data_IF_013209129745
#
_entry.id   IF_013209129745
#
_cell.length_a   1.000
_cell.length_b   1.000
_cell.length_c   1.000
_cell.angle_alpha   90.00
_cell.angle_beta   90.00
_cell.angle_gamma   90.00
#
_symmetry.space_group_name_H-M   'P 1'
#
loop_
_entity.id
_entity.type
_entity.pdbx_description
1 polymer ?
#
# COMPACT_ATOMS: atom_id res chain seq x y z
N UNK A 1 7.29 1.87 -42.58
CA UNK A 1 6.51 2.56 -42.33
C UNK A 1 7.15 4.02 -41.65
N UNK A 2 7.47 5.48 -41.49
CA UNK A 2 7.91 6.71 -41.14
C UNK A 2 6.48 7.13 -40.02
N UNK A 3 6.29 6.92 -38.87
CA UNK A 3 5.22 7.18 -38.30
C UNK A 3 5.79 8.88 -37.13
N UNK A 4 5.12 9.63 -38.03
CA UNK A 4 5.91 11.16 -37.07
C UNK A 4 5.28 11.69 -35.76
N UNK A 5 4.41 10.42 -35.46
CA UNK A 5 3.70 10.42 -33.93
C UNK A 5 2.89 9.42 -33.89
N UNK A 6 2.87 9.24 -32.44
CA UNK A 6 1.72 7.98 -31.80
C UNK A 6 1.21 8.95 -30.65
N UNK A 7 0.09 7.88 -30.82
CA UNK A 7 -0.65 9.11 -29.75
C UNK A 7 -1.46 7.67 -29.15
N UNK A 8 -1.10 7.96 -27.84
CA UNK A 8 -1.68 6.50 -27.22
C UNK A 8 -3.09 7.28 -26.08
N UNK A 9 -4.11 7.24 -26.43
CA UNK A 9 -5.70 7.32 -26.01
C UNK A 9 -6.31 6.34 -24.73
N UNK A 10 -5.97 6.79 -23.48
CA UNK A 10 -6.50 5.76 -22.25
C UNK A 10 -7.90 6.39 -21.80
N UNK A 11 -8.76 5.23 -22.46
CA UNK A 11 -9.97 5.25 -22.16
C UNK A 11 -10.48 4.86 -20.65
N UNK A 12 -9.88 5.61 -19.16
CA UNK A 12 -9.93 4.95 -17.88
C UNK A 12 -11.85 4.70 -17.58
N UNK A 13 -11.82 3.09 -17.57
CA UNK A 13 -12.97 3.15 -17.04
C UNK A 13 -13.69 1.97 -17.91
N UNK A 14 -13.56 2.54 -19.44
CA UNK A 14 -14.28 2.12 -20.65
C UNK A 14 -13.78 0.57 -21.09
N UNK A 15 -14.58 -0.10 -20.05
CA UNK A 15 -14.26 -1.78 -20.12
C UNK A 15 -15.00 -1.96 -21.56
N UNK A 16 -14.90 -3.49 -21.74
CA UNK A 16 -16.01 -4.51 -22.32
C UNK A 16 -17.29 -5.34 -21.22
N UNK A 17 -18.68 -4.64 -21.22
CA UNK A 17 -19.16 -5.13 -20.22
C UNK A 17 -20.24 -6.49 -20.91
N UNK A 18 -20.79 -6.29 -20.64
CA UNK A 18 -22.08 -7.26 -20.64
C UNK A 18 -23.22 -6.23 -21.92
N UNK A 19 -23.07 -7.06 -23.27
CA UNK A 19 -23.76 -6.31 -24.01
C UNK A 19 -25.85 -6.05 -23.78
N UNK A 20 -25.93 -5.41 -23.94
CA UNK A 20 -27.60 -4.64 -23.96
C UNK A 20 -27.91 -4.62 -22.21
N UNK A 21 -27.06 -5.21 -21.89
CA UNK A 21 -27.53 -4.92 -20.22
C UNK A 21 -27.94 -3.47 -19.85
N UNK A 22 -28.95 -3.00 -19.09
CA UNK A 22 -29.36 -1.66 -18.26
C UNK A 22 -28.06 -0.86 -17.44
N UNK A 23 -26.99 -2.04 -16.97
CA UNK A 23 -26.35 -1.35 -16.64
C UNK A 23 -24.62 -0.74 -17.37
N UNK A 24 -24.76 -1.03 -18.35
CA UNK A 24 -23.79 -1.04 -19.72
C UNK A 24 -24.10 0.57 -20.19
N UNK A 25 -23.35 1.57 -19.74
CA UNK A 25 -23.66 2.78 -20.43
C UNK A 25 -22.98 3.10 -21.47
N UNK A 26 -21.98 1.94 -21.69
CA UNK A 26 -21.54 2.55 -23.00
C UNK A 26 -22.24 1.66 -24.54
N UNK A 27 -22.98 0.36 -24.10
CA UNK A 27 -23.59 -0.15 -24.68
C UNK A 27 -24.77 0.80 -25.01
N UNK A 28 -25.53 1.27 -24.22
CA UNK A 28 -26.78 2.04 -23.69
C UNK A 28 -26.51 3.34 -24.69
N UNK A 29 -25.44 4.19 -24.67
CA UNK A 29 -24.99 5.43 -25.29
C UNK A 29 -24.91 5.22 -26.86
N UNK A 30 -24.50 4.24 -27.53
CA UNK A 30 -24.22 3.73 -29.11
C UNK A 30 -23.45 4.46 -29.25
N UNK A 31 -22.15 4.99 -28.78
CA UNK A 31 -21.56 5.97 -29.33
C UNK A 31 -20.68 5.60 -31.11
N UNK A 32 -21.36 6.40 -31.75
CA UNK A 32 -20.92 5.93 -33.92
C UNK A 32 -19.27 5.83 -33.42
N UNK A 33 -18.62 6.58 -33.17
CA UNK A 33 -17.12 6.36 -33.63
C UNK A 33 -16.89 5.49 -32.64
N UNK A 34 -16.89 5.03 -31.43
CA UNK A 34 -16.52 3.84 -30.90
C UNK A 34 -16.65 2.73 -31.95
N UNK A 35 -18.01 2.42 -32.26
CA UNK A 35 -18.20 1.33 -33.20
C UNK A 35 -17.46 1.19 -34.68
N UNK A 36 -17.50 2.82 -35.21
CA UNK A 36 -16.62 2.75 -36.41
C UNK A 36 -14.93 2.36 -36.00
N UNK A 37 -14.56 2.73 -34.74
CA UNK A 37 -13.00 2.13 -34.72
C UNK A 37 -13.26 0.61 -34.56
N UNK A 38 -14.34 0.01 -33.45
CA UNK A 38 -14.49 -1.39 -32.98
C UNK A 38 -14.39 -2.25 -34.36
N UNK A 39 -15.25 -1.86 -35.64
CA UNK A 39 -15.41 -2.37 -36.61
C UNK A 39 -14.61 -2.44 -37.96
N UNK A 40 -13.56 -0.87 -37.83
CA UNK A 40 -12.67 -1.05 -38.98
C UNK A 40 -11.13 -1.06 -38.43
N UNK A 41 -10.57 -0.93 -37.12
CA UNK A 41 -8.80 -1.20 -36.81
C UNK A 41 -8.85 -2.74 -36.03
N UNK A 42 -7.74 -3.03 -36.24
CA UNK A 42 -7.15 -4.48 -34.94
C UNK A 42 -7.92 -3.64 -33.60
N UNK A 43 -8.13 -4.83 -32.84
CA UNK A 43 -8.79 -5.14 -31.46
C UNK A 43 -8.29 -6.29 -31.24
N UNK A 44 -8.21 -5.79 -30.11
CA UNK A 44 -7.40 -7.42 -28.97
C UNK A 44 -8.69 -6.65 -27.53
N UNK A 45 -8.48 -7.60 -26.83
CA UNK A 45 -9.01 -7.73 -25.34
C UNK A 45 -7.63 -8.10 -24.36
N UNK A 46 -7.96 -6.96 -23.67
CA UNK A 46 -6.76 -7.65 -22.25
C UNK A 46 -7.54 -7.51 -20.89
N UNK A 47 -7.18 -8.85 -20.37
CA UNK A 47 -7.59 -8.54 -18.97
C UNK A 47 -7.16 -7.24 -18.34
N UNK A 48 -8.06 -6.75 -16.87
CA UNK A 48 -7.86 -6.06 -16.40
C UNK A 48 -8.12 -6.17 -14.63
N UNK A 49 -7.97 -7.37 -14.27
CA UNK A 49 -8.20 -7.31 -12.86
C UNK A 49 -7.51 -8.67 -12.93
N UNK A 50 -7.42 -9.16 -11.36
CA UNK A 50 -6.61 -10.05 -10.43
C UNK A 50 -5.29 -10.52 -11.00
N UNK A 51 -4.35 -11.71 -10.87
CA UNK A 51 -3.63 -11.90 -11.00
C UNK A 51 -2.86 -10.69 -12.42
N UNK A 52 -3.53 -11.05 -13.39
CA UNK A 52 -3.12 -11.14 -14.76
C UNK A 52 -2.72 -9.99 -14.86
N UNK A 53 -2.72 -8.71 -13.85
CA UNK A 53 -2.56 -7.17 -13.38
C UNK A 53 -1.36 -7.02 -12.14
N UNK A 54 -0.92 -7.79 -11.34
CA UNK A 54 -0.50 -8.02 -10.78
C UNK A 54 -1.45 -8.01 -9.06
N UNK A 55 -2.45 -8.00 -9.06
CA UNK A 55 -3.48 -7.95 -8.13
C UNK A 55 -3.64 -9.18 -7.44
N UNK A 56 -3.78 -9.32 -6.06
CA UNK A 56 -4.88 -10.84 -5.84
C UNK A 56 -5.77 -11.39 -6.84
N UNK A 57 -6.32 -12.58 -6.70
CA UNK A 57 -7.27 -13.14 -7.61
C UNK A 57 -8.80 -12.61 -7.10
N UNK A 58 -9.41 -12.87 -7.72
CA UNK A 58 -10.78 -11.79 -7.52
C UNK A 58 -10.87 -10.33 -7.43
N UNK A 59 -9.55 -9.65 -7.32
CA UNK A 59 -9.51 -8.26 -7.17
C UNK A 59 -9.88 -7.52 -8.07
N UNK A 60 -11.12 -6.44 -8.01
CA UNK A 60 -10.95 -5.81 -9.60
C UNK A 60 -9.80 -4.67 -9.54
N UNK A 61 -9.47 -4.72 -10.98
CA UNK A 61 -8.77 -3.60 -11.59
C UNK A 61 -8.67 -2.35 -10.95
N UNK A 62 -7.79 -1.00 -10.86
CA UNK A 62 -7.79 0.62 -10.50
C UNK A 62 -6.80 1.39 -11.68
N UNK A 63 -7.05 2.23 -11.72
CA UNK A 63 -6.42 3.28 -12.52
C UNK A 63 -5.00 2.93 -12.21
N UNK A 64 -4.43 3.07 -11.20
CA UNK A 64 -3.19 3.09 -10.90
C UNK A 64 -2.69 1.93 -11.15
N UNK A 65 -2.76 1.10 -11.25
CA UNK A 65 -2.66 -0.73 -11.88
C UNK A 65 -2.68 -0.64 -13.16
N UNK A 66 -3.71 -0.32 -13.66
CA UNK A 66 -3.47 -0.06 -15.16
C UNK A 66 -2.23 0.45 -15.66
N UNK A 67 -2.23 1.99 -15.58
CA UNK A 67 -1.56 2.86 -15.87
C UNK A 67 0.17 2.60 -15.63
N UNK A 68 0.40 1.85 -14.41
CA UNK A 68 1.61 1.25 -14.11
C UNK A 68 1.94 0.19 -14.81
N UNK A 69 1.31 -1.12 -15.58
CA UNK A 69 1.35 -1.74 -16.01
C UNK A 69 2.10 -1.27 -17.52
N UNK A 70 0.74 -0.31 -18.05
CA UNK A 70 1.07 0.34 -19.07
C UNK A 70 2.44 0.80 -19.79
N UNK A 71 2.44 1.78 -18.45
CA UNK A 71 3.84 2.78 -18.55
C UNK A 71 4.98 1.16 -18.44
N UNK A 72 4.96 0.56 -17.84
CA UNK A 72 6.44 -0.54 -17.21
C UNK A 72 6.49 -1.24 -18.58
N UNK A 73 5.31 -1.53 -19.23
CA UNK A 73 5.10 -2.60 -20.37
C UNK A 73 5.15 -3.96 -19.72
N UNK A 74 5.12 -4.12 -18.56
CA UNK A 74 4.60 -5.58 -18.02
C UNK A 74 3.92 -5.56 -16.64
N UNK A 75 3.42 -6.69 -16.53
CA UNK A 75 2.95 -6.55 -15.10
C UNK A 75 3.53 -5.94 -13.79
N UNK A 76 2.89 -5.26 -13.01
CA UNK A 76 3.41 -5.31 -11.92
C UNK A 76 3.10 -5.24 -10.70
N UNK A 77 4.00 -6.36 -10.33
CA UNK A 77 3.42 -7.09 -8.65
C UNK A 77 2.62 -5.87 -7.66
N UNK A 78 1.45 -5.57 -6.92
CA UNK A 78 1.67 -4.88 -5.90
C UNK A 78 2.26 -5.23 -4.38
N UNK A 79 2.48 -4.72 -4.10
CA UNK A 79 3.48 -5.18 -2.46
C UNK A 79 2.37 -5.97 -1.86
N UNK A 80 1.03 -6.59 -1.69
CA UNK A 80 0.42 -7.65 -1.02
C UNK A 80 0.88 -9.09 -1.95
N UNK A 81 0.63 -9.06 -3.26
CA UNK A 81 1.32 -9.59 -3.90
C UNK A 81 2.50 -10.96 -4.13
N UNK A 82 3.69 -9.62 -4.02
CA UNK A 82 4.79 -10.00 -4.16
C UNK A 82 5.40 -10.68 -2.69
N UNK A 83 4.82 -10.23 -1.65
CA UNK A 83 5.31 -10.29 -0.06
C UNK A 83 4.35 -11.81 -0.06
N UNK A 84 3.03 -11.77 -0.86
CA UNK A 84 2.98 -13.87 -0.74
C UNK A 84 3.24 -14.85 -1.75
N UNK A 85 3.73 -14.10 -2.64
CA UNK A 85 5.37 -14.64 -3.04
C UNK A 85 6.49 -14.92 -2.14
N UNK A 86 7.25 -14.19 -1.96
CA UNK A 86 8.44 -14.26 -1.40
C UNK A 86 8.53 -14.27 0.00
N UNK A 87 7.18 -14.45 1.29
CA UNK A 87 7.17 -15.00 2.29
C UNK A 87 7.40 -16.10 3.32
N UNK A 88 7.35 -17.41 1.84
CA UNK A 88 7.39 -18.26 1.88
C UNK A 88 9.41 -18.95 1.95
N UNK A 89 9.92 -17.76 1.52
CA UNK A 89 10.92 -17.90 1.52
C UNK A 89 11.83 -17.38 2.34
N UNK A 90 11.40 -16.21 3.17
CA UNK A 90 11.94 -15.31 3.69
C UNK A 90 12.91 -15.53 4.52
N UNK A 91 13.12 -16.86 5.09
CA UNK A 91 14.53 -17.23 5.71
C UNK A 91 15.47 -17.09 4.94
N UNK A 92 15.94 -16.65 3.82
CA UNK A 92 17.01 -16.48 3.13
C UNK A 92 17.41 -15.41 3.23
N UNK A 93 16.37 -14.34 3.43
CA UNK A 93 16.98 -12.54 3.57
C UNK A 93 17.79 -12.51 4.64
N UNK A 94 18.53 -11.34 3.65
CA UNK A 94 20.20 -11.65 4.90
C UNK A 94 19.85 -10.33 5.86
N UNK A 95 18.62 -9.26 5.69
CA UNK A 95 18.46 -8.57 6.44
C UNK A 95 17.67 -8.61 7.77
N UNK A 96 16.89 -10.25 7.23
CA UNK A 96 16.15 -10.89 8.50
C UNK A 96 17.28 -11.88 9.67
N UNK A 97 17.71 -12.90 8.59
CA UNK A 97 18.82 -13.15 9.21
C UNK A 97 20.17 -12.59 10.07
N UNK A 98 20.44 -11.12 9.85
CA UNK A 98 21.08 -10.56 10.58
C UNK A 98 20.86 -9.75 11.86
N UNK A 99 19.06 -9.38 11.67
CA UNK A 99 18.23 -9.45 12.54
C UNK A 99 18.00 -10.21 13.52
N UNK A 100 17.97 -11.69 13.36
CA UNK A 100 17.89 -12.61 13.41
C UNK A 100 19.27 -13.03 14.55
N UNK A 101 20.47 -12.79 14.45
CA UNK A 101 21.37 -13.40 14.82
C UNK A 101 21.95 -11.78 15.70
N UNK A 102 21.71 -10.78 15.86
CA UNK A 102 21.77 -9.50 16.81
C UNK A 102 20.80 -9.79 17.84
N UNK A 103 19.58 -10.30 17.78
CA UNK A 103 18.87 -11.01 18.47
C UNK A 103 19.62 -11.79 19.66
N UNK A 104 19.75 -13.33 19.04
CA UNK A 104 20.65 -14.17 19.75
C UNK A 104 22.05 -14.42 20.32
N UNK A 105 22.32 -13.00 19.74
CA UNK A 105 24.29 -12.46 20.67
C UNK A 105 23.41 -11.83 21.48
N UNK A 106 22.50 -11.37 21.78
CA UNK A 106 22.11 -10.40 22.76
C UNK A 106 21.48 -11.17 23.81
N UNK A 107 20.70 -12.40 23.77
CA UNK A 107 19.57 -12.97 24.34
C UNK A 107 18.08 -12.17 24.19
N UNK A 108 17.89 -11.89 23.30
CA UNK A 108 16.92 -10.30 23.17
C UNK A 108 15.32 -11.32 22.41
N UNK A 109 14.21 -10.69 22.66
CA UNK A 109 13.36 -11.13 22.23
C UNK A 109 12.59 -10.26 20.77
N UNK A 110 12.14 -10.82 19.71
CA UNK A 110 11.36 -10.36 18.66
C UNK A 110 9.66 -9.51 19.22
N UNK A 111 10.02 -8.16 19.09
CA UNK A 111 8.95 -7.19 19.26
C UNK A 111 8.13 -6.86 17.54
N UNK A 112 6.76 -7.65 17.10
CA UNK A 112 6.46 -7.22 15.75
C UNK A 112 5.20 -6.35 15.94
N UNK A 113 5.35 -5.32 15.30
CA UNK A 113 4.23 -4.68 15.37
C UNK A 113 3.48 -4.71 14.03
N UNK A 114 2.48 -4.47 13.80
CA UNK A 114 1.70 -4.60 12.63
C UNK A 114 0.25 -4.55 13.00
N UNK A 115 -0.68 -4.56 11.79
CA UNK A 115 -1.92 -4.00 11.45
C UNK A 115 -2.57 -6.05 11.30
N UNK A 116 -2.95 -6.60 12.11
CA UNK A 116 -4.07 -7.93 12.37
C UNK A 116 -5.30 -7.52 11.62
N UNK A 117 -5.05 -7.61 10.29
CA UNK A 117 -5.87 -7.64 9.30
C UNK A 117 -6.06 -8.76 7.98
N UNK A 118 -7.35 -8.95 7.85
CA UNK A 118 -7.06 -9.45 6.25
C UNK A 118 -7.32 -8.41 4.98
N UNK A 119 -7.75 -6.90 5.47
CA UNK A 119 -7.88 -6.30 4.06
C UNK A 119 -6.79 -6.18 3.63
N UNK A 120 -5.26 -6.20 3.81
CA UNK A 120 -4.41 -5.92 2.84
C UNK A 120 -3.87 -4.65 2.38
N UNK A 121 -4.47 -3.77 3.01
CA UNK A 121 -4.03 -2.63 2.07
C UNK A 121 -2.92 -2.35 2.68
N UNK A 122 -2.92 -1.92 3.86
CA UNK A 122 -1.80 -1.71 4.85
C UNK A 122 -0.81 -2.90 5.48
N UNK A 123 -1.37 -4.21 5.91
CA UNK A 123 -0.62 -4.96 6.12
C UNK A 123 -1.50 -6.47 5.76
N UNK A 124 -0.63 -7.77 6.22
CA UNK A 124 -1.81 -8.88 6.22
C UNK A 124 -1.68 -9.51 7.19
N UNK A 125 -2.03 -10.18 8.02
CA UNK A 125 -2.28 -11.26 8.77
C UNK A 125 -1.21 -12.37 9.27
N UNK A 126 -1.47 -13.09 7.60
CA UNK A 126 -1.19 -14.30 7.24
C UNK A 126 0.41 -14.17 7.28
N UNK A 127 1.04 -12.83 6.54
CA UNK A 127 2.79 -12.34 6.49
C UNK A 127 3.16 -11.85 7.92
N UNK A 128 2.24 -11.40 8.97
CA UNK A 128 2.99 -11.26 10.22
C UNK A 128 2.99 -12.76 11.20
N UNK A 129 2.12 -13.24 11.21
CA UNK A 129 2.16 -15.03 11.33
C UNK A 129 3.31 -15.61 10.52
N UNK A 130 3.65 -15.64 9.42
CA UNK A 130 4.82 -16.34 8.48
C UNK A 130 6.01 -15.72 9.31
N UNK A 131 6.38 -14.44 9.45
CA UNK A 131 7.27 -14.20 9.80
C UNK A 131 7.54 -14.40 11.44
N UNK A 132 6.23 -14.64 12.32
CA UNK A 132 6.49 -14.94 13.33
C UNK A 132 6.89 -15.87 13.99
N UNK A 133 6.28 -16.98 13.26
CA UNK A 133 6.78 -17.95 13.32
C UNK A 133 8.35 -18.45 12.49
N UNK A 134 8.66 -18.15 11.70
CA UNK A 134 9.86 -18.48 11.72
C UNK A 134 10.82 -17.69 12.14
N UNK A 135 10.73 -16.93 12.72
CA UNK A 135 11.81 -16.35 14.08
C UNK A 135 11.66 -17.33 14.45
N UNK A 136 10.44 -17.41 15.64
CA UNK A 136 10.60 -18.93 16.62
C UNK A 136 10.67 -19.53 16.34
N UNK A 137 10.95 -20.54 15.27
CA UNK A 137 10.94 -21.58 14.68
C UNK A 137 13.20 -21.38 14.84
N UNK A 138 13.78 -20.19 15.02
CA UNK A 138 15.17 -19.92 14.74
C UNK A 138 15.50 -19.54 16.53
N UNK A 139 14.41 -20.12 17.67
CA UNK A 139 14.84 -20.28 18.28
C UNK A 139 14.48 -18.59 19.82
N UNK A 140 13.56 -18.14 18.79
CA UNK A 140 13.42 -16.33 19.54
C UNK A 140 12.46 -16.35 20.08
N UNK A 141 11.79 -15.75 21.06
CA UNK A 141 10.91 -15.58 21.46
C UNK A 141 10.09 -14.30 20.86
N UNK A 142 9.12 -14.17 20.40
CA UNK A 142 8.19 -13.22 19.77
C UNK A 142 6.78 -12.72 20.75
N UNK A 143 6.80 -11.36 20.54
CA UNK A 143 5.97 -10.65 21.30
C UNK A 143 5.34 -10.06 19.94
N UNK A 144 4.14 -9.89 19.39
CA UNK A 144 3.44 -9.55 18.52
C UNK A 144 2.20 -8.18 19.10
N UNK A 145 2.57 -6.65 18.76
CA UNK A 145 1.54 -5.52 18.57
C UNK A 145 1.07 -5.26 17.79
N UNK A 146 -0.16 -5.71 18.37
CA UNK A 146 -1.61 -6.01 17.24
C UNK A 146 -2.33 -4.65 17.18
N UNK A 147 -2.29 -4.19 15.97
CA UNK A 147 -3.01 -3.19 15.78
C UNK A 147 -4.39 -3.97 14.95
N UNK A 148 -5.63 -3.20 15.24
CA UNK A 148 -6.83 -3.34 14.81
C UNK A 148 -7.31 -2.44 13.73
N UNK A 149 -7.98 -3.19 12.83
CA UNK A 149 -8.35 -2.46 11.40
C UNK A 149 -9.56 -1.88 11.41
N UNK A 150 -10.76 -1.68 11.35
CA UNK A 150 -12.14 -1.43 11.11
C UNK A 150 -12.36 -0.30 10.09
N UNK A 151 -11.23 -0.01 9.27
CA UNK A 151 -11.59 1.01 8.41
C UNK A 151 -11.49 -0.17 6.49
N UNK A 152 -10.34 -0.45 6.62
CA UNK A 152 -9.86 -0.98 5.43
C UNK A 152 -10.99 -2.58 5.32
N UNK A 153 -11.67 -2.77 6.55
CA UNK A 153 -12.20 -4.22 6.75
C UNK A 153 -13.41 -3.64 7.64
N UNK A 154 -14.44 -4.61 8.26
CA UNK A 154 -15.71 -4.65 8.69
C UNK A 154 -15.56 -3.76 10.22
N UNK A 155 -15.90 -2.84 10.46
CA UNK A 155 -15.76 -2.51 12.24
C UNK A 155 -15.22 -2.93 13.52
N UNK A 156 -16.05 -4.31 13.01
CA UNK A 156 -15.78 -5.22 14.02
C UNK A 156 -15.56 -6.29 13.44
N UNK A 157 -14.44 -6.52 13.01
CA UNK A 157 -13.63 -7.50 12.46
C UNK A 157 -12.61 -7.88 12.92
N UNK A 158 -12.19 -7.31 14.19
CA UNK A 158 -10.90 -7.35 14.99
C UNK A 158 -10.73 -8.79 15.68
N UNK A 159 -12.04 -9.32 16.60
CA UNK A 159 -11.89 -10.17 17.39
C UNK A 159 -11.78 -11.36 16.28
N UNK A 160 -12.75 -11.53 15.52
CA UNK A 160 -12.28 -12.78 14.15
C UNK A 160 -10.71 -12.87 13.65
N UNK A 161 -10.45 -11.81 13.27
CA UNK A 161 -9.10 -11.76 12.93
C UNK A 161 -7.52 -12.08 13.99
N UNK A 162 -8.23 -11.47 15.34
CA UNK A 162 -7.14 -11.93 16.74
C UNK A 162 -7.45 -12.89 17.07
N UNK A 163 -8.22 -13.99 16.98
CA UNK A 163 -8.86 -15.21 17.30
C UNK A 163 -8.04 -16.30 15.94
N UNK A 164 -8.02 -15.56 14.67
CA UNK A 164 -7.65 -16.50 13.57
C UNK A 164 -5.93 -16.41 13.21
N UNK A 165 -5.88 -15.28 13.96
CA UNK A 165 -3.92 -15.47 13.99
C UNK A 165 -3.61 -15.96 15.43
N UNK A 166 -4.38 -15.77 16.15
CA UNK A 166 -3.57 -16.50 17.57
C UNK A 166 -3.44 -17.81 17.25
N UNK A 167 -4.95 -18.82 16.28
CA UNK A 167 -4.60 -19.81 15.99
C UNK A 167 -3.64 -20.32 14.93
N UNK A 168 -3.15 -19.24 14.12
CA UNK A 168 -1.97 -19.51 13.14
C UNK A 168 -0.58 -19.60 13.50
N UNK A 169 -0.42 -18.87 14.92
CA UNK A 169 0.97 -18.67 16.44
C UNK A 169 0.86 -19.93 16.79
N UNK A 170 -0.30 -20.77 17.40
CA UNK A 170 -0.40 -21.58 18.36
C UNK A 170 0.86 -22.33 18.89
N UNK A 171 1.53 -22.97 17.82
CA UNK A 171 2.84 -24.24 18.11
C UNK A 171 3.89 -23.46 18.19
N UNK A 172 3.92 -22.21 18.49
CA UNK A 172 4.97 -21.55 18.66
C UNK A 172 5.11 -20.97 20.08
N UNK A 173 6.27 -20.45 21.04
CA UNK A 173 6.88 -19.34 21.79
C UNK A 173 6.67 -17.94 21.23
N UNK A 174 4.62 -17.91 20.57
CA UNK A 174 4.45 -16.53 20.50
C UNK A 174 3.44 -16.03 21.06
N UNK A 175 3.29 -14.73 21.68
CA UNK A 175 2.28 -14.21 22.25
C UNK A 175 1.96 -12.63 21.93
N UNK A 176 0.58 -12.36 21.37
CA UNK A 176 0.06 -10.78 21.81
C UNK A 176 0.29 -10.47 23.19
N UNK A 177 1.20 -9.02 22.94
CA UNK A 177 1.26 -8.19 24.36
C UNK A 177 0.55 -6.99 24.60
N UNK A 178 0.31 -6.55 23.49
CA UNK A 178 -0.85 -4.90 23.58
C UNK A 178 -1.60 -5.17 22.11
N UNK A 179 -2.51 -4.61 22.42
CA UNK A 179 -3.94 -4.40 21.43
C UNK A 179 -3.88 -2.82 21.06
N UNK A 180 -4.54 -2.41 19.78
CA UNK A 180 -4.34 -0.82 19.78
C UNK A 180 -5.14 -1.32 18.21
N UNK A 181 -6.42 -0.04 18.26
CA UNK A 181 -7.13 0.55 17.21
C UNK A 181 -6.23 1.34 16.51
N UNK A 182 -6.06 1.26 14.99
CA UNK A 182 -5.11 1.82 14.24
C UNK A 182 -4.92 3.21 13.97
N UNK A 183 -6.67 3.79 14.45
CA UNK A 183 -6.31 5.07 14.88
C UNK A 183 -5.08 5.78 16.13
N UNK A 184 -4.89 4.82 16.82
CA UNK A 184 -3.58 5.16 17.86
C UNK A 184 -2.34 5.01 16.83
N UNK A 185 -2.19 3.97 16.46
CA UNK A 185 -0.66 3.42 15.99
C UNK A 185 -0.57 3.77 14.48
N UNK A 186 -1.59 4.10 13.98
CA UNK A 186 -1.10 4.40 12.74
C UNK A 186 -1.63 5.70 11.98
N UNK A 187 -1.62 6.45 12.96
CA UNK A 187 -2.18 8.07 12.55
C UNK A 187 -0.93 8.51 11.56
N UNK A 188 -1.43 9.23 10.41
CA UNK A 188 -0.55 10.61 9.96
C UNK A 188 -0.83 11.09 9.47
N UNK A 189 -1.56 11.97 10.17
CA UNK A 189 -2.29 13.39 10.45
C UNK A 189 -1.51 14.30 10.91
N UNK A 190 -0.30 13.54 11.81
CA UNK A 190 0.70 14.55 12.47
C UNK A 190 -0.32 14.18 14.37
N UNK A 191 -0.73 13.63 14.48
CA UNK A 191 -1.68 13.56 15.77
C UNK A 191 -0.59 13.21 16.91
N UNK A 192 0.51 13.17 17.02
CA UNK A 192 1.16 12.78 17.69
C UNK A 192 0.83 11.98 18.93
N UNK A 193 0.32 12.68 19.53
CA UNK A 193 -0.58 12.44 20.98
C UNK A 193 -1.46 11.03 20.72
N UNK A 194 -1.75 10.52 19.79
CA UNK A 194 -2.51 9.18 19.27
C UNK A 194 -1.38 8.08 19.13
N UNK A 195 -0.44 8.83 18.72
CA UNK A 195 1.10 7.73 18.61
C UNK A 195 1.60 7.52 19.37
N UNK A 196 1.88 8.52 20.36
CA UNK A 196 2.41 8.17 21.34
C UNK A 196 2.21 7.64 22.42
N UNK A 197 0.64 7.13 22.73
CA UNK A 197 -0.50 6.65 23.74
C UNK A 197 -0.02 5.13 23.02
N UNK A 198 -0.21 5.04 21.71
CA UNK A 198 0.29 3.38 21.30
C UNK A 198 1.42 3.55 21.59
N UNK A 199 2.71 3.55 21.53
CA UNK A 199 3.83 3.58 21.55
C UNK A 199 4.31 3.43 23.03
N UNK A 200 3.80 4.36 23.63
CA UNK A 200 3.66 4.37 25.41
C UNK A 200 3.27 2.67 25.85
N UNK A 201 2.34 2.29 25.47
CA UNK A 201 1.84 1.28 25.97
C UNK A 201 2.78 -0.17 25.45
N UNK A 202 3.46 -0.13 24.27
CA UNK A 202 4.46 -1.02 23.35
C UNK A 202 5.95 -0.90 24.20
N UNK A 203 5.91 0.58 24.29
CA UNK A 203 7.79 0.63 25.24
C UNK A 203 7.64 0.25 26.00
N UNK A 204 6.72 0.69 27.18
CA UNK A 204 7.05 1.27 28.56
C UNK A 204 6.06 0.10 29.10
N UNK A 205 4.53 -0.62 28.84
CA UNK A 205 3.74 -1.54 29.24
C UNK A 205 3.13 -0.04 29.95
N UNK A 206 3.23 1.25 29.57
CA UNK A 206 2.11 1.95 30.36
C UNK A 206 0.70 2.22 29.50
N UNK A 207 -0.25 1.18 29.55
CA UNK A 207 -1.68 1.44 29.26
C UNK A 207 -2.58 0.19 30.52
N UNK A 208 -3.68 0.54 30.53
CA UNK A 208 -5.12 -0.74 31.07
C UNK A 208 -4.73 -2.12 30.70
N UNK A 209 -4.69 -2.84 31.53
CA UNK A 209 -4.17 -4.26 31.19
C UNK A 209 -5.46 -5.14 31.41
N UNK A 210 -5.34 -6.09 30.51
CA UNK A 210 -6.43 -6.93 30.26
C UNK A 210 -6.13 -9.06 30.42
N UNK A 211 -6.58 -9.47 30.63
CA UNK A 211 -6.07 -10.81 30.51
C UNK A 211 -5.95 -11.68 29.16
N UNK A 212 -6.46 -11.58 27.87
CA UNK A 212 -6.05 -11.56 26.57
C UNK A 212 -6.96 -10.39 26.14
N UNK A 213 -6.64 -10.79 24.70
CA UNK A 213 -6.88 -9.81 23.65
C UNK A 213 -8.83 -9.85 23.50
N UNK A 214 -9.30 -10.63 22.88
CA UNK A 214 -10.76 -11.14 22.86
C UNK A 214 -11.49 -10.53 23.76
N UNK A 215 -11.30 -10.85 25.13
CA UNK A 215 -12.11 -10.08 26.41
C UNK A 215 -12.27 -8.84 26.35
N UNK A 216 -11.05 -8.02 26.28
CA UNK A 216 -10.87 -6.34 25.39
C UNK A 216 -11.61 -5.96 24.78
N UNK A 217 -11.32 -6.98 23.23
CA UNK A 217 -12.55 -6.60 22.12
C UNK A 217 -13.84 -6.47 22.70
N UNK A 218 -14.02 -7.79 22.89
CA UNK A 218 -15.77 -7.93 23.68
C UNK A 218 -16.01 -6.85 24.64
N UNK A 219 -15.35 -5.80 25.47
CA UNK A 219 -15.95 -4.91 26.31
C UNK A 219 -16.07 -3.71 25.48
N UNK A 220 -15.56 -3.39 24.65
CA UNK A 220 -14.99 -2.19 23.39
C UNK A 220 -16.64 -2.50 22.60
N UNK A 221 -16.38 -3.46 22.13
CA UNK A 221 -18.13 -3.80 21.41
C UNK A 221 -18.79 -3.98 21.76
N UNK A 222 -19.35 -4.34 23.48
CA UNK A 222 -20.44 -3.81 24.16
C UNK A 222 -20.28 -2.37 24.36
N UNK A 223 -19.48 -1.43 24.48
CA UNK A 223 -19.93 0.04 24.57
C UNK A 223 -19.41 0.91 23.28
N UNK A 224 -19.87 -0.06 22.27
CA UNK A 224 -20.37 0.65 20.55
C UNK A 224 -18.89 0.77 19.95
N UNK A 225 -17.77 1.11 21.02
CA UNK A 225 -16.37 1.38 20.21
C UNK A 225 -15.46 0.13 18.98
N UNK A 226 -15.78 0.52 17.98
CA UNK A 226 -15.10 -0.50 17.28
C UNK A 226 -13.78 -0.64 17.25
N UNK A 227 -13.30 -1.68 16.63
CA UNK A 227 -12.02 -1.96 15.93
C UNK A 227 -11.00 -0.52 15.91
N UNK A 228 -11.10 0.07 14.76
CA UNK A 228 -10.67 1.31 14.51
C UNK A 228 -10.05 2.31 16.03
N UNK A 229 -11.21 2.45 16.76
CA UNK A 229 -11.21 3.39 17.84
C UNK A 229 -10.62 2.59 19.06
N UNK A 230 -10.69 1.00 19.40
CA UNK A 230 -10.34 0.51 20.63
C UNK A 230 -8.37 1.49 21.26
N UNK A 231 -8.77 1.86 22.22
CA UNK A 231 -7.20 2.35 22.66
C UNK A 231 -6.45 1.35 23.05
N UNK A 232 -5.05 1.78 22.84
CA UNK A 232 -3.93 0.78 23.77
C UNK A 232 -4.17 0.71 25.06
N UNK A 233 -3.83 -1.01 24.76
CA UNK A 233 -3.93 -1.91 26.17
C UNK A 233 -2.80 -3.31 26.38
N UNK A 234 -2.38 -3.86 27.15
CA UNK A 234 -1.65 -4.52 27.41
C UNK A 234 -2.37 -5.44 27.42
N UNK A 235 -1.57 -6.96 27.26
CA UNK A 235 -2.05 -8.06 27.24
C UNK A 235 -1.59 -8.85 28.25
N UNK A 236 -1.92 -10.08 29.34
CA UNK A 236 -1.36 -10.73 30.16
C UNK A 236 -0.56 -9.64 30.72
N UNK A 237 0.91 -10.24 31.45
CA UNK A 237 1.78 -9.82 31.97
C UNK A 237 3.24 -8.92 31.19
N UNK A 238 2.79 -8.82 30.37
CA UNK A 238 3.60 -7.88 29.44
C UNK A 238 4.25 -6.48 30.45
N UNK A 239 5.71 -6.47 30.48
CA UNK A 239 6.15 -5.31 30.85
C UNK A 239 6.91 -4.24 29.89
N UNK A 240 7.00 -4.05 28.67
CA UNK A 240 7.53 -3.39 28.15
C UNK A 240 9.27 -3.96 27.35
N UNK A 241 9.50 -2.81 26.28
CA UNK A 241 10.41 -3.50 25.87
C UNK A 241 11.89 -3.34 26.45
N UNK A 242 12.99 -4.38 25.98
CA UNK A 242 14.26 -3.77 26.74
C UNK A 242 15.30 -3.55 25.92
N UNK A 243 16.24 -2.97 26.26
CA UNK A 243 17.52 -2.98 25.60
C UNK A 243 18.20 -4.05 24.59
N UNK A 244 17.70 -5.13 24.99
CA UNK A 244 18.11 -6.07 23.80
C UNK A 244 17.15 -7.36 23.14
N UNK A 245 16.17 -6.45 23.27
CA UNK A 245 15.08 -6.61 21.86
C UNK A 245 15.41 -6.20 20.88
N UNK A 246 14.74 -6.54 19.91
CA UNK A 246 14.77 -6.06 18.35
C UNK A 246 13.16 -5.83 18.16
N UNK A 247 12.95 -5.04 17.21
CA UNK A 247 11.47 -4.46 16.91
C UNK A 247 11.41 -4.25 14.94
N UNK A 248 10.80 -5.47 14.68
CA UNK A 248 9.98 -5.70 13.62
C UNK A 248 8.91 -4.73 13.04
N UNK A 249 8.97 -4.64 12.03
CA UNK A 249 7.64 -3.37 11.73
C UNK A 249 7.07 -3.99 10.37
N UNK A 250 6.24 -4.63 10.54
CA UNK A 250 5.33 -5.60 10.20
C UNK A 250 4.23 -5.14 8.46
N UNK A 251 4.10 -3.58 9.13
CA UNK A 251 3.24 -3.42 7.33
C UNK A 251 4.33 -3.06 6.79
N UNK A 252 3.41 -3.15 5.52
CA UNK A 252 4.21 -3.18 4.01
C UNK A 252 4.00 -1.85 3.52
N UNK A 253 2.67 -1.13 3.73
CA UNK A 253 2.64 0.17 3.43
C UNK A 253 3.21 1.29 3.86
N UNK A 254 3.64 2.14 3.86
CA UNK A 254 4.52 3.15 4.66
C UNK A 254 3.75 3.96 5.44
N UNK A 255 2.79 4.81 4.39
CA UNK A 255 2.09 6.31 5.09
C UNK A 255 1.75 6.39 6.35
N UNK A 256 1.31 5.44 6.66
CA UNK A 256 1.00 5.17 8.60
C UNK A 256 1.91 4.62 9.31
N UNK A 257 2.70 4.39 9.04
CA UNK A 257 3.91 3.49 9.77
C UNK A 257 5.51 4.49 9.73
N UNK A 258 5.34 5.62 9.12
CA UNK A 258 6.77 6.60 9.31
C UNK A 258 6.68 7.18 10.46
N UNK A 259 5.20 7.68 11.44
CA UNK A 259 5.39 8.45 12.75
C UNK A 259 5.11 7.54 13.81
N UNK A 260 5.18 6.24 13.95
CA UNK A 260 5.21 5.76 14.89
C UNK A 260 7.07 5.23 14.30
N UNK A 261 7.34 4.71 13.32
CA UNK A 261 8.73 4.62 13.26
C UNK A 261 9.77 5.92 13.67
N UNK A 262 9.24 6.92 13.19
CA UNK A 262 10.08 8.31 13.69
C UNK A 262 10.18 7.85 15.60
N UNK A 263 9.10 7.63 16.22
CA UNK A 263 8.96 7.43 17.45
C UNK A 263 9.92 7.10 17.55
N UNK A 264 10.05 5.40 17.63
CA UNK A 264 11.10 4.57 17.59
C UNK A 264 12.42 4.60 17.39
N UNK A 265 12.94 5.56 16.87
CA UNK A 265 13.87 5.89 15.88
C UNK A 265 14.62 7.16 17.30
N UNK A 266 13.88 8.07 17.88
CA UNK A 266 13.91 9.06 18.70
C UNK A 266 14.28 10.24 17.39
N UNK A 267 13.12 10.49 16.38
CA UNK A 267 13.31 11.54 15.64
C UNK A 267 11.76 12.31 15.42
N UNK A 268 11.21 11.99 16.31
CA UNK A 268 9.83 12.52 16.62
C UNK A 268 9.98 13.47 17.26
N UNK A 269 10.95 14.30 18.20
CA UNK A 269 11.01 14.99 19.28
C UNK A 269 10.62 14.51 20.59
N UNK A 270 10.15 13.08 20.40
CA UNK A 270 9.45 12.72 21.79
C UNK A 270 10.78 12.40 22.77
N UNK A 271 10.79 12.49 24.13
CA UNK A 271 12.19 12.72 24.80
C UNK A 271 12.19 11.02 25.34
N UNK A 272 10.72 10.06 25.64
CA UNK A 272 11.10 8.77 26.04
C UNK A 272 11.10 8.04 25.16
N UNK A 273 12.19 7.64 24.59
CA UNK A 273 12.93 6.38 23.67
C UNK A 273 13.46 4.90 24.02
N UNK A 274 12.12 3.77 23.95
CA UNK A 274 12.94 3.12 24.05
C UNK A 274 13.94 2.41 23.79
N UNK A 275 15.24 2.23 23.76
CA UNK A 275 16.62 1.32 23.05
C UNK A 275 16.06 -0.21 22.61
N UNK A 276 16.56 -0.15 21.05
CA UNK A 276 16.94 -1.98 20.63
C UNK A 276 17.55 -2.08 20.24
N UNK A 277 18.10 -3.65 20.15
CA UNK A 277 19.13 -3.93 19.83
C UNK A 277 19.55 -4.21 18.16
N UNK A 278 18.51 -4.01 17.56
CA UNK A 278 18.05 -4.18 15.71
C UNK A 278 17.23 -3.56 16.01
N UNK A 279 16.68 -3.14 14.47
CA UNK A 279 15.09 -2.40 13.91
C UNK A 279 15.51 -2.73 12.77
N UNK A 280 13.92 -3.69 12.15
CA UNK A 280 13.60 -4.32 10.71
C UNK A 280 12.26 -3.56 10.29
N UNK A 281 11.80 -3.28 9.18
CA UNK A 281 10.56 -3.14 8.35
C UNK A 281 10.44 -4.09 7.74
N UNK A 282 9.30 -4.27 6.86
CA UNK A 282 8.74 -4.80 5.96
C UNK A 282 9.20 -4.59 4.61
N UNK A 283 9.12 -2.68 4.54
CA UNK A 283 9.42 -2.27 3.87
C UNK A 283 10.01 -0.81 3.86
N UNK A 284 10.67 -0.47 3.14
CA UNK A 284 11.36 0.98 3.39
C UNK A 284 9.99 1.99 3.82
N UNK A 285 10.02 2.43 4.74
CA UNK A 285 9.01 3.41 4.84
C UNK A 285 9.95 5.04 4.59
N UNK A 286 10.38 5.55 4.89
CA UNK A 286 11.20 6.82 4.37
C UNK A 286 12.68 6.66 4.05
N UNK A 287 12.77 7.13 3.12
CA UNK A 287 14.79 6.71 3.33
C UNK A 287 16.21 7.57 4.05
N UNK A 288 15.43 8.65 4.60
CA UNK A 288 16.13 9.32 5.78
C UNK A 288 15.78 8.63 7.38
N UNK A 289 14.89 7.76 7.10
CA UNK A 289 15.06 6.43 8.47
C UNK A 289 15.94 5.60 8.87
N UNK A 290 16.52 5.20 7.61
CA UNK A 290 17.49 4.36 7.65
C UNK A 290 17.40 3.15 8.21
N UNK A 291 16.08 2.79 8.29
CA UNK A 291 15.79 0.91 8.60
C UNK A 291 16.08 -0.35 7.65
N UNK A 292 16.95 -1.05 7.78
CA UNK A 292 17.00 -2.15 7.18
C UNK A 292 15.61 -2.81 6.96
N UNK A 293 15.19 -3.36 5.61
CA UNK A 293 14.13 -3.65 5.22
C UNK A 293 14.09 -5.13 4.62
N UNK A 294 12.79 -6.09 4.66
CA UNK A 294 12.45 -7.15 4.17
C UNK A 294 12.63 -7.37 2.56
N UNK A 295 11.70 -6.33 2.14
CA UNK A 295 11.47 -6.50 0.74
C UNK A 295 11.72 -4.43 -0.14
N UNK A 296 12.85 -4.92 -0.74
CA UNK A 296 13.25 -3.51 -0.96
C UNK A 296 12.31 -2.83 -1.99
N UNK A 297 12.07 -1.40 -2.37
CA UNK A 297 11.64 -0.66 -3.08
C UNK A 297 11.55 -1.35 -4.80
N UNK A 298 10.53 -1.59 -5.55
CA UNK A 298 10.74 -1.82 -6.87
C UNK A 298 11.00 -0.11 -7.72
N UNK A 299 12.11 -0.66 -8.20
CA UNK A 299 12.89 -0.37 -9.17
C UNK A 299 12.56 -0.57 -10.78
N UNK A 300 11.86 0.42 -11.53
CA UNK A 300 11.10 0.37 -12.70
C UNK A 300 12.27 0.43 -13.40
N UNK A 301 13.24 -0.15 -14.39
CA UNK A 301 13.70 0.23 -15.30
C UNK A 301 13.44 -0.05 -16.70
N UNK A 302 14.01 0.70 -17.87
CA UNK A 302 13.13 0.33 -19.21
C UNK A 302 11.66 0.80 -19.27
N UNK A 303 10.75 1.67 -18.27
CA UNK A 303 9.54 2.24 -18.88
C UNK A 303 9.69 2.88 -20.17
N UNK A 304 8.46 2.84 -20.64
CA UNK A 304 8.45 3.75 -21.86
C UNK A 304 8.68 5.09 -21.99
N UNK A 305 8.40 5.83 -21.00
CA UNK A 305 9.06 6.84 -20.65
C UNK A 305 10.23 7.22 -20.74
N UNK A 306 10.98 5.88 -20.32
CA UNK A 306 12.73 5.95 -20.26
C UNK A 306 13.06 5.38 -21.75
N UNK A 307 12.52 4.52 -22.41
CA UNK A 307 12.87 4.22 -23.20
C UNK A 307 12.88 4.90 -24.42
N UNK A 308 11.83 6.34 -24.44
CA UNK A 308 11.84 7.74 -25.41
C UNK A 308 12.74 8.36 -24.69
N UNK A 309 12.93 8.77 -23.45
CA UNK A 309 14.24 9.43 -23.34
C UNK A 309 15.68 9.32 -23.72
N UNK A 310 15.77 7.76 -23.50
CA UNK A 310 16.91 7.28 -24.52
C UNK A 310 17.47 7.35 -26.04
N UNK A 311 16.24 7.20 -26.28
CA UNK A 311 16.01 7.11 -27.88
C UNK A 311 16.01 9.10 -28.40
N UNK A 312 15.97 10.26 -27.25
CA UNK A 312 16.17 11.30 -27.28
C UNK A 312 15.16 11.89 -27.97
N UNK A 313 13.84 11.35 -28.10
CA UNK A 313 12.01 11.42 -28.42
C UNK A 313 11.71 12.50 -27.76
N UNK A 314 10.78 13.20 -27.98
CA UNK A 314 9.66 13.71 -27.25
C UNK A 314 8.22 12.96 -26.77
N UNK A 315 7.82 13.43 -25.86
CA UNK A 315 6.56 12.80 -25.27
C UNK A 315 6.22 13.81 -24.22
N UNK A 316 4.62 14.15 -24.86
CA UNK A 316 3.49 14.51 -24.25
C UNK A 316 2.84 13.89 -23.08
N UNK A 317 2.30 14.27 -21.85
CA UNK A 317 1.68 13.31 -20.99
C UNK A 317 0.54 14.75 -20.78
N UNK A 318 -1.06 14.44 -21.10
CA UNK A 318 -1.81 15.50 -20.93
C UNK A 318 -3.05 14.86 -20.13
N UNK A 319 -3.40 15.20 -19.51
CA UNK A 319 -4.87 14.93 -18.98
C UNK A 319 -5.51 15.70 -18.05
N UNK A 320 -6.86 15.61 -17.23
CA UNK A 320 -7.68 16.30 -16.18
C UNK A 320 -7.18 16.67 -15.03
N UNK A 321 -7.05 16.90 -14.13
CA UNK A 321 -6.74 16.78 -12.46
C UNK A 321 -6.72 15.85 -12.32
N UNK A 322 -8.16 15.02 -12.50
CA UNK A 322 -8.59 13.33 -11.54
C UNK A 322 -7.60 12.49 -12.07
N UNK A 323 -7.59 13.03 -13.31
CA UNK A 323 -6.25 11.65 -14.07
C UNK A 323 -4.70 12.44 -14.39
N UNK A 324 -4.29 13.12 -14.01
CA UNK A 324 -3.41 13.77 -14.21
C UNK A 324 -2.06 12.75 -13.52
N UNK A 325 -1.95 12.54 -11.99
CA UNK A 325 -1.27 11.40 -11.67
C UNK A 325 -1.28 10.44 -12.15
N UNK A 326 -2.31 9.78 -12.77
CA UNK A 326 -2.53 7.98 -13.74
C UNK A 326 -1.70 8.62 -14.42
N UNK A 327 -1.38 9.47 -15.62
CA UNK A 327 -0.32 9.73 -16.89
C UNK A 327 0.65 10.07 -16.78
N UNK A 328 1.26 10.61 -15.50
CA UNK A 328 2.12 11.03 -14.62
C UNK A 328 2.95 10.12 -14.27
N UNK A 329 2.86 10.19 -12.52
CA UNK A 329 3.23 9.60 -11.38
C UNK A 329 2.96 7.89 -11.92
N UNK A 330 1.97 7.47 -12.11
CA UNK A 330 2.09 6.28 -11.73
C UNK A 330 1.99 5.47 -13.45
N UNK A 331 2.27 5.86 -14.39
CA UNK A 331 2.54 5.94 -15.59
C UNK A 331 4.45 5.70 -15.75
N UNK A 332 4.91 6.99 -15.57
CA UNK A 332 6.31 6.73 -14.66
C UNK A 332 6.68 5.37 -13.96
N UNK A 333 5.87 4.72 -13.18
CA UNK A 333 6.42 3.61 -12.21
C UNK A 333 6.47 4.18 -10.80
N UNK A 334 5.69 5.48 -10.61
CA UNK A 334 6.25 5.81 -9.15
C UNK A 334 7.15 6.98 -9.17
N UNK A 335 7.83 7.60 -10.32
CA UNK A 335 8.28 8.62 -10.45
C UNK A 335 7.92 9.98 -11.04
N UNK A 336 8.15 10.93 -10.04
CA UNK A 336 7.90 12.15 -10.01
C UNK A 336 8.22 13.06 -10.79
N UNK A 337 9.94 13.13 -11.34
CA UNK A 337 10.38 14.01 -11.94
C UNK A 337 10.36 13.57 -13.41
N UNK A 338 9.73 14.63 -14.17
CA UNK A 338 9.92 14.23 -15.71
C UNK A 338 11.12 13.58 -16.18
N UNK A 339 11.05 13.16 -17.21
CA UNK A 339 11.96 12.92 -18.22
C UNK A 339 12.60 13.66 -18.91
N UNK A 340 13.70 13.74 -19.44
CA UNK A 340 13.85 14.46 -20.68
C UNK A 340 13.66 14.44 -21.78
N UNK A 341 12.81 15.39 -22.17
CA UNK A 341 12.01 15.72 -23.50
C UNK A 341 10.75 15.54 -23.30
N UNK A 342 10.04 15.19 -21.62
CA UNK A 342 8.58 14.93 -21.23
C UNK A 342 8.12 16.37 -21.36
N UNK A 343 7.17 16.81 -21.80
CA UNK A 343 6.10 17.65 -21.73
C UNK A 343 4.83 17.33 -20.70
N UNK A 344 4.00 18.57 -19.53
CA UNK A 344 2.94 17.61 -18.84
C UNK A 344 2.29 19.08 -19.01
N UNK A 345 1.07 18.62 -19.58
CA UNK A 345 -0.06 19.48 -19.47
C UNK A 345 -1.28 19.00 -18.69
N UNK A 346 -1.20 19.93 -18.14
CA UNK A 346 -2.94 19.61 -16.68
C UNK A 346 -4.04 20.50 -17.31
N UNK A 347 -5.22 19.80 -17.46
CA UNK A 347 -6.22 20.97 -17.93
C UNK A 347 -6.71 20.93 -15.95
N UNK A 348 -7.51 21.71 -16.15
CA UNK A 348 -8.42 21.49 -14.40
C UNK A 348 -9.77 20.77 -15.16
N UNK A 349 -9.81 20.04 -13.78
CA UNK A 349 -11.25 19.31 -13.89
C UNK A 349 -12.47 20.07 -13.21
N UNK A 350 -13.42 19.61 -14.03
CA UNK A 350 -14.94 20.74 -13.35
C UNK A 350 -14.91 20.59 -11.86
N UNK A 351 -15.00 21.95 -11.10
CA UNK A 351 -15.46 21.84 -10.14
C UNK A 351 -16.84 21.72 -9.31
N UNK A 352 -17.53 20.55 -10.14
CA UNK A 352 -18.79 19.89 -9.67
C UNK A 352 -18.65 19.25 -8.25
N UNK A 353 -19.61 18.89 -7.18
CA UNK A 353 -19.59 18.18 -6.16
C UNK A 353 -19.47 16.43 -6.54
N UNK A 354 -19.85 16.37 -8.07
CA UNK A 354 -20.25 14.64 -8.40
C UNK A 354 -20.12 14.44 -10.11
N UNK A 355 -18.85 13.88 -10.55
CA UNK A 355 -19.22 14.45 -12.22
C UNK A 355 -20.56 13.40 -12.75
N UNK A 356 -21.34 13.05 -12.32
CA UNK A 356 -22.46 12.84 -12.68
C UNK A 356 -23.31 13.93 -13.86
N UNK A 357 -22.97 15.12 -12.64
CA UNK A 357 -23.64 16.39 -13.01
C UNK A 357 -22.90 17.40 -14.26
N UNK A 358 -21.40 16.92 -14.51
CA UNK A 358 -20.98 17.20 -15.69
C UNK A 358 -20.03 16.06 -16.30
N UNK A 359 -20.83 15.02 -16.52
CA UNK A 359 -19.94 13.68 -17.06
C UNK A 359 -19.25 13.45 -18.21
N UNK A 360 -18.92 14.70 -19.20
CA UNK A 360 -17.97 14.81 -20.51
C UNK A 360 -16.80 15.49 -19.68
N UNK A 361 -17.14 16.03 -18.29
CA UNK A 361 -15.70 16.36 -17.69
C UNK A 361 -14.68 17.44 -18.28
N UNK A 362 -13.60 17.22 -18.70
CA UNK A 362 -12.95 18.27 -19.51
C UNK A 362 -12.33 18.08 -20.56
N UNK A 363 -13.06 16.80 -21.48
CA UNK A 363 -13.17 15.99 -22.98
C UNK A 363 -12.57 17.15 -24.11
N UNK A 364 -13.58 17.93 -23.73
CA UNK A 364 -13.32 19.64 -25.02
C UNK A 364 -12.31 20.26 -25.34
N UNK A 365 -11.63 20.62 -23.58
CA UNK A 365 -10.73 21.46 -23.29
C UNK A 365 -9.33 20.81 -23.52
N UNK A 366 -9.14 19.50 -22.75
CA UNK A 366 -8.31 18.34 -22.99
C UNK A 366 -7.66 18.01 -24.71
N UNK A 367 -9.26 17.86 -25.49
CA UNK A 367 -8.99 17.64 -26.90
C UNK A 367 -8.57 18.80 -27.97
N UNK A 368 -8.93 20.00 -27.59
CA UNK A 368 -9.04 20.79 -27.75
C UNK A 368 -7.10 21.55 -27.96
N UNK A 369 -6.61 21.06 -26.81
CA UNK A 369 -5.70 21.33 -26.42
C UNK A 369 -4.10 20.13 -26.93
N UNK A 370 -4.87 19.49 -27.30
CA UNK A 370 -3.76 18.44 -27.63
C UNK A 370 -4.17 18.61 -29.18
N UNK A 371 -4.98 18.70 -29.78
CA UNK A 371 -4.73 18.85 -31.73
C UNK A 371 -4.12 20.49 -32.05
N UNK A 372 -3.89 21.76 -30.60
CA UNK A 372 -3.30 22.52 -30.92
C UNK A 372 -1.52 22.34 -31.18
N UNK A 373 -1.33 21.01 -29.89
CA UNK A 373 -0.17 21.32 -29.84
C UNK A 373 0.15 19.82 -31.04
N UNK A 374 -0.38 18.88 -31.68
CA UNK A 374 -0.36 18.34 -32.90
C UNK A 374 -0.41 19.36 -34.12
N UNK A 375 -0.78 20.35 -34.33
CA UNK A 375 -0.90 21.55 -35.36
C UNK A 375 0.11 21.91 -35.72
N UNK A 376 0.53 22.66 -34.48
CA UNK A 376 1.43 23.75 -34.02
C UNK A 376 3.46 22.84 -34.19
N UNK A 377 3.27 21.38 -33.98
CA UNK A 377 4.51 20.78 -34.43
C UNK A 377 4.62 19.88 -35.44
N UNK A 378 3.47 19.53 -36.66
CA UNK A 378 3.48 19.35 -37.56
C UNK A 378 3.60 20.67 -38.78
N UNK A 379 3.70 21.84 -38.64
CA UNK A 379 4.13 22.98 -39.14
C UNK A 379 5.87 23.55 -39.11
N UNK A 380 6.68 22.84 -38.12
CA UNK A 380 8.16 22.86 -38.03
C UNK A 380 8.73 21.43 -38.58
#
# INVERSE_FOLDING_TARGET
MNFKSVVLCILDGWGNGIENSKYNAISNANPPYWQYIRSNYPKCSLSACGTDVGLPEGQIGNSEVGHMNIGSGRVVMQSLQRINQEIETIENNANLQNFINDLKSKNGICHIMGLISDGGVHSHQKHISALANKISQRGIKVVIHAFLDGRDTLPNSGKRCIQEFTESIKENDIRIATVSGRYYAMDRDNRWERTIEAYEAIAFAKAPRYDDAVSLIDENYQNNITDEFIRPAIIGDYQGIKPEDGLLLANFRADRMIQLASICLGKAGYTEVAKFSSILSMMQYKADLKIPYLFPPESFANTLGEIIEDNKLRQLRIAETEKYAHVTFFFNCGREEPFSGEERILIPSPKVKTYDLQPEMSAFELTEELVKKFIIKNLR
#
